data_IF_265389697198
#
_entry.id   IF_265389697198
#
_cell.length_a   1.000
_cell.length_b   1.000
_cell.length_c   1.000
_cell.angle_alpha   90.00
_cell.angle_beta   90.00
_cell.angle_gamma   90.00
#
_symmetry.space_group_name_H-M   'P 1'
#
loop_
_entity.id
_entity.type
_entity.pdbx_description
1 polymer ?
#
# COMPACT_ATOMS: atom_id res chain seq x y z
N UNK A 1 -26.01 9.06 -0.74
CA UNK A 1 -24.30 9.73 -0.38
C UNK A 1 -23.83 9.00 -0.85
N UNK A 2 -22.68 10.13 -1.35
CA UNK A 2 -21.30 9.50 -1.71
C UNK A 2 -19.55 9.49 -1.00
N UNK A 3 -19.67 7.76 -0.72
CA UNK A 3 -18.56 8.18 0.50
C UNK A 3 -17.26 8.12 -0.75
N UNK A 4 -16.23 8.91 -0.97
CA UNK A 4 -15.25 8.69 -1.34
C UNK A 4 -13.54 8.00 -0.33
N UNK A 5 -13.38 7.33 -1.26
CA UNK A 5 -11.89 6.69 -0.04
C UNK A 5 -10.89 7.28 -0.54
N UNK A 6 -10.42 7.87 -0.29
CA UNK A 6 -8.86 8.38 -0.60
C UNK A 6 -7.84 7.80 0.33
N UNK A 7 -6.60 7.18 -0.65
CA UNK A 7 -5.68 6.26 -0.16
C UNK A 7 -4.52 7.43 -0.64
N UNK A 8 -3.68 7.71 0.17
CA UNK A 8 -2.34 8.20 -0.26
C UNK A 8 -1.14 7.00 0.31
N UNK A 9 -0.72 6.70 -0.44
CA UNK A 9 0.73 6.14 -0.95
C UNK A 9 1.64 6.63 -1.19
N UNK A 10 2.97 6.12 -0.88
CA UNK A 10 4.53 6.32 -1.37
C UNK A 10 5.01 6.26 -2.93
N UNK A 11 5.16 7.10 -3.58
CA UNK A 11 5.65 6.89 -5.05
C UNK A 11 6.62 6.06 -5.00
N UNK A 12 6.37 4.51 -4.42
CA UNK A 12 7.23 3.53 -4.65
C UNK A 12 8.19 3.87 -6.37
N UNK A 13 7.15 3.93 -7.74
CA UNK A 13 7.71 3.68 -8.55
C UNK A 13 8.77 4.96 -8.65
N UNK A 14 8.63 6.02 -8.85
CA UNK A 14 9.41 7.61 -8.87
C UNK A 14 10.79 7.75 -7.74
N UNK A 15 10.19 7.37 -6.47
CA UNK A 15 11.32 7.11 -5.44
C UNK A 15 12.54 6.34 -5.32
N UNK A 16 12.17 5.31 -6.29
CA UNK A 16 13.51 3.95 -6.39
C UNK A 16 13.41 3.23 -5.33
N UNK A 17 12.51 2.99 -4.71
CA UNK A 17 12.46 2.43 -2.98
C UNK A 17 12.91 1.04 -3.33
N UNK A 18 13.84 -0.18 -2.35
CA UNK A 18 13.89 -1.28 -2.52
C UNK A 18 12.98 -2.08 -2.09
N UNK A 19 13.02 -3.20 -2.33
CA UNK A 19 12.13 -4.39 -2.03
C UNK A 19 13.33 -5.18 -0.85
N UNK A 20 12.71 -5.53 0.29
CA UNK A 20 14.06 -6.00 1.62
C UNK A 20 13.99 -7.60 1.43
N UNK A 21 12.68 -7.94 1.58
CA UNK A 21 12.06 -9.42 1.65
C UNK A 21 10.74 -9.62 1.96
N UNK A 22 10.28 -10.87 1.16
CA UNK A 22 9.11 -11.36 1.02
C UNK A 22 9.17 -11.88 2.71
N UNK A 23 7.76 -11.07 3.00
CA UNK A 23 7.21 -11.64 4.54
C UNK A 23 5.86 -11.96 4.39
N UNK A 24 5.84 -12.93 5.51
CA UNK A 24 4.41 -13.68 5.55
C UNK A 24 3.19 -12.69 6.21
N UNK A 25 2.03 -12.43 5.31
CA UNK A 25 1.20 -11.84 5.76
C UNK A 25 0.53 -11.84 6.47
N UNK A 26 0.13 -10.86 7.28
CA UNK A 26 -0.99 -11.40 8.57
C UNK A 26 -2.03 -10.56 8.68
N UNK A 27 -3.70 -11.34 8.27
CA UNK A 27 -4.62 -10.65 8.30
C UNK A 27 -5.46 -11.13 9.64
N UNK A 28 -5.91 -10.24 10.59
CA UNK A 28 -6.63 -10.49 11.65
C UNK A 28 -6.03 -10.74 13.01
N UNK A 29 -4.66 -10.87 12.82
CA UNK A 29 -2.84 -11.23 13.75
C UNK A 29 -3.00 -12.81 14.09
N UNK A 30 -3.65 -13.66 12.80
CA UNK A 30 -3.21 -14.80 11.84
C UNK A 30 -2.38 -14.76 10.75
N UNK A 31 -1.04 -15.63 11.23
CA UNK A 31 -0.43 -15.96 9.94
C UNK A 31 -0.93 -16.18 8.91
N UNK A 32 -0.74 -16.01 7.53
CA UNK A 32 -1.45 -16.59 6.20
C UNK A 32 -0.26 -17.31 5.54
N UNK A 33 -0.08 -18.16 5.42
CA UNK A 33 0.74 -19.09 4.17
C UNK A 33 1.10 -17.83 2.93
N UNK A 34 0.31 -16.36 2.51
CA UNK A 34 0.82 -15.89 1.87
C UNK A 34 1.83 -15.29 1.88
N UNK A 35 2.86 -14.75 0.77
CA UNK A 35 3.87 -13.93 1.47
C UNK A 35 3.85 -12.38 0.65
N UNK A 36 4.30 -11.50 1.00
CA UNK A 36 4.19 -10.20 0.36
C UNK A 36 5.67 -9.47 0.61
N UNK A 37 5.94 -9.21 -0.84
CA UNK A 37 7.35 -8.34 -0.84
C UNK A 37 7.54 -6.96 0.26
N UNK A 38 8.40 -6.88 1.20
CA UNK A 38 7.90 -5.52 2.24
C UNK A 38 9.16 -4.74 1.00
N UNK A 39 8.35 -3.23 0.95
CA UNK A 39 9.43 -2.32 0.75
C UNK A 39 9.68 -1.88 1.71
N UNK A 40 11.03 -0.93 1.22
CA UNK A 40 11.98 -0.20 2.19
C UNK A 40 11.79 1.11 1.48
N UNK A 41 11.06 2.08 1.86
CA UNK A 41 10.30 3.33 1.51
C UNK A 41 11.98 4.10 1.39
N UNK A 42 12.12 4.92 0.53
CA UNK A 42 12.98 5.96 0.17
C UNK A 42 12.75 7.25 1.00
N UNK A 43 13.52 8.13 1.63
CA UNK A 43 13.10 9.16 2.47
C UNK A 43 13.00 10.48 1.19
N UNK A 44 12.18 10.46 0.74
CA UNK A 44 11.73 11.03 -0.26
C UNK A 44 10.20 11.05 -0.16
N UNK A 45 9.53 12.56 -0.20
CA UNK A 45 8.07 13.25 0.14
C UNK A 45 7.26 13.05 -1.02
N UNK A 46 7.37 12.04 -1.99
CA UNK A 46 6.86 11.71 -2.98
C UNK A 46 5.38 10.70 -2.80
N UNK A 47 4.54 11.08 -2.92
CA UNK A 47 2.77 10.34 -2.80
C UNK A 47 2.38 10.41 -3.76
N UNK A 48 1.55 9.21 -3.96
CA UNK A 48 0.57 9.11 -4.97
C UNK A 48 -1.16 9.50 -4.18
N UNK A 49 -2.22 10.15 -4.71
CA UNK A 49 -3.22 10.25 -4.29
C UNK A 49 -4.19 9.15 -4.86
N UNK A 50 -4.82 8.05 -4.65
CA UNK A 50 -6.06 7.33 -5.26
C UNK A 50 -6.97 7.64 -4.70
N UNK A 51 -7.83 8.45 -5.79
CA UNK A 51 -9.25 8.51 -5.19
C UNK A 51 -10.09 7.76 -5.83
N UNK A 52 -10.70 6.83 -4.72
CA UNK A 52 -11.47 5.66 -5.62
C UNK A 52 -12.71 5.89 -4.94
N UNK A 53 -13.59 5.95 -5.87
CA UNK A 53 -15.29 6.51 -6.09
C UNK A 53 -16.11 5.02 -5.65
N UNK A 54 -16.45 4.38 -4.62
CA UNK A 54 -17.42 3.14 -3.44
C UNK A 54 -18.77 3.95 -4.15
N UNK A 55 -19.19 2.96 -5.00
CA UNK A 55 -20.93 3.35 -5.18
C UNK A 55 -21.12 2.22 -4.51
N UNK A 56 -21.58 2.34 -2.76
CA UNK A 56 -22.67 1.33 -2.62
C UNK A 56 -24.25 1.75 -3.24
N UNK A 57 -24.24 0.74 -3.30
CA UNK A 57 -26.02 0.82 -4.33
C UNK A 57 -26.82 -0.16 -3.53
#
# INVERSE_FOLDING_TARGET
DIICIVNIQHDCSTSKCTFIRAVHEKQERLITSQIKDLVNHASTNVYIVNISLLYNY
#
